data_IF_882432447657
#
_entry.id   IF_882432447657
#
_cell.length_a   1.000
_cell.length_b   1.000
_cell.length_c   1.000
_cell.angle_alpha   90.00
_cell.angle_beta   90.00
_cell.angle_gamma   90.00
#
_symmetry.space_group_name_H-M   'P 1'
#
loop_
_entity.id
_entity.type
_entity.pdbx_description
1 polymer ?
#
# COMPACT_ATOMS: atom_id res chain seq x y z
N UNK A 1 -5.59 22.94 28.31
CA UNK A 1 -4.76 22.06 26.97
C UNK A 1 -3.99 23.72 26.57
N UNK A 2 -2.83 23.78 26.66
CA UNK A 2 -2.35 25.33 26.82
C UNK A 2 -1.42 25.21 25.31
N UNK A 3 -1.70 26.34 24.86
CA UNK A 3 -1.60 26.88 23.28
C UNK A 3 -0.27 26.33 22.80
N UNK A 4 0.65 26.75 23.38
CA UNK A 4 2.08 26.28 23.14
C UNK A 4 2.52 24.78 23.07
N UNK A 5 1.48 23.76 23.82
CA UNK A 5 0.98 22.28 23.54
C UNK A 5 0.55 22.10 22.43
N UNK A 6 -0.33 22.67 21.65
CA UNK A 6 -0.58 22.52 20.78
C UNK A 6 0.16 23.03 19.66
N UNK A 7 0.93 24.26 19.15
CA UNK A 7 1.35 24.60 18.64
C UNK A 7 2.78 23.61 18.38
N UNK A 8 3.64 22.87 19.59
CA UNK A 8 4.54 21.89 19.87
C UNK A 8 3.58 20.45 19.05
N UNK A 9 3.02 20.22 19.62
CA UNK A 9 2.00 19.05 18.29
C UNK A 9 1.61 19.28 17.30
N UNK A 10 1.37 20.40 16.66
CA UNK A 10 0.94 20.47 15.09
C UNK A 10 2.34 20.46 14.12
N UNK A 11 3.06 20.86 15.23
CA UNK A 11 4.97 21.34 14.51
C UNK A 11 4.97 19.83 14.22
N UNK A 12 5.03 18.88 15.40
CA UNK A 12 5.56 17.71 14.98
C UNK A 12 5.25 17.00 14.38
N UNK A 13 3.90 16.51 14.00
CA UNK A 13 2.85 16.13 13.31
C UNK A 13 3.23 16.43 11.68
N UNK A 14 3.43 17.87 11.31
CA UNK A 14 3.99 18.58 10.56
C UNK A 14 5.32 17.47 10.04
N UNK A 15 6.34 17.64 10.36
CA UNK A 15 7.71 17.04 10.65
C UNK A 15 7.41 15.67 10.35
N UNK A 16 6.52 14.68 10.94
CA UNK A 16 6.06 13.25 10.32
C UNK A 16 5.56 13.22 9.19
N UNK A 17 4.65 14.12 9.10
CA UNK A 17 4.00 14.24 7.36
C UNK A 17 4.95 14.31 6.58
N UNK A 18 5.73 15.69 6.66
CA UNK A 18 6.85 15.62 5.59
C UNK A 18 7.99 14.74 5.77
N UNK A 19 8.15 14.48 6.41
CA UNK A 19 9.48 13.31 6.63
C UNK A 19 9.17 11.78 5.84
N UNK A 20 7.71 11.74 5.83
CA UNK A 20 6.67 10.25 5.58
C UNK A 20 6.38 10.29 3.78
N UNK A 21 6.24 11.59 3.30
CA UNK A 21 5.89 12.27 2.18
C UNK A 21 6.85 12.43 1.65
N UNK A 22 8.01 12.95 2.02
CA UNK A 22 9.19 13.15 1.07
C UNK A 22 9.60 11.64 0.37
N UNK A 23 9.52 10.68 1.03
CA UNK A 23 10.65 9.16 0.40
C UNK A 23 9.69 8.69 -1.07
N UNK A 24 8.67 9.04 -1.14
CA UNK A 24 8.18 8.55 -2.70
C UNK A 24 8.30 9.63 -3.64
N UNK A 25 8.77 8.45 -4.62
CA UNK A 25 9.14 9.35 -6.17
C UNK A 25 7.99 10.39 -6.53
N UNK A 26 7.70 10.86 -7.68
CA UNK A 26 7.10 11.39 -8.44
C UNK A 26 6.01 10.70 -8.96
N UNK A 27 6.45 9.29 -9.59
CA UNK A 27 5.55 8.10 -10.04
C UNK A 27 4.44 7.57 -8.95
N UNK A 28 5.33 7.77 -8.12
CA UNK A 28 4.54 7.14 -6.63
C UNK A 28 3.08 7.80 -6.43
N UNK A 29 3.68 8.93 -6.33
CA UNK A 29 2.79 10.59 -5.48
C UNK A 29 1.75 10.31 -7.18
N UNK A 30 2.15 10.08 -8.32
CA UNK A 30 1.39 10.43 -9.60
C UNK A 30 0.59 9.15 -9.52
N UNK A 31 0.81 8.01 -9.16
CA UNK A 31 -0.10 6.63 -9.52
C UNK A 31 -1.21 6.57 -8.19
N UNK A 32 -0.53 7.09 -6.66
CA UNK A 32 -1.57 7.44 -5.68
C UNK A 32 -2.33 8.22 -5.87
N UNK A 33 -2.44 9.07 -6.85
CA UNK A 33 -3.49 10.41 -7.17
C UNK A 33 -4.32 9.70 -8.02
N UNK A 34 -4.32 9.34 -8.96
CA UNK A 34 -4.81 8.52 -9.88
C UNK A 34 -5.42 7.20 -9.75
N UNK A 35 -5.05 6.83 -8.07
CA UNK A 35 -5.98 5.20 -7.51
C UNK A 35 -6.81 6.05 -6.19
N UNK A 36 -7.72 6.82 -6.37
CA UNK A 36 -8.60 7.58 -5.03
C UNK A 36 -9.19 6.72 -4.48
N UNK A 37 -9.44 5.12 -5.12
CA UNK A 37 -10.02 3.98 -4.42
C UNK A 37 -9.08 3.55 -3.00
N UNK A 38 -10.45 4.20 -1.94
CA UNK A 38 -9.94 4.28 -0.32
C UNK A 38 -9.44 2.62 0.20
N UNK A 39 -9.30 1.51 -0.73
CA UNK A 39 -9.45 0.38 -0.36
C UNK A 39 -8.36 -0.43 -0.06
N UNK A 40 -7.95 -0.04 1.01
CA UNK A 40 -6.81 -1.13 1.58
C UNK A 40 -7.13 -1.66 2.55
N UNK A 41 -7.76 -2.98 1.56
CA UNK A 41 -8.44 -4.15 2.97
C UNK A 41 -7.53 -5.03 3.32
N UNK A 42 -7.53 -5.62 4.42
CA UNK A 42 -7.03 -6.93 5.71
C UNK A 42 -6.61 -7.48 4.03
N UNK A 43 -7.05 -7.97 3.28
CA UNK A 43 -6.41 -8.79 2.63
C UNK A 43 -5.92 -8.45 1.09
N UNK A 44 -5.74 -6.97 1.08
CA UNK A 44 -4.61 -6.41 -0.07
C UNK A 44 -3.55 -5.89 1.07
N UNK A 45 -3.28 -5.44 2.25
CA UNK A 45 -2.44 -5.48 3.30
C UNK A 45 -1.69 -6.88 3.32
N UNK A 46 -2.32 -8.01 3.49
CA UNK A 46 -1.92 -9.20 3.89
C UNK A 46 -1.12 -9.80 2.60
N UNK A 47 -1.74 -9.41 1.45
CA UNK A 47 -0.71 -9.94 0.07
C UNK A 47 0.22 -9.14 0.10
N UNK A 48 0.54 -7.61 0.07
CA UNK A 48 1.66 -6.94 0.03
C UNK A 48 2.55 -7.36 0.88
N UNK A 49 2.05 -7.64 1.98
CA UNK A 49 3.13 -7.77 2.62
C UNK A 49 3.65 -9.34 2.29
N UNK A 50 3.08 -10.30 2.04
CA UNK A 50 3.72 -11.40 1.76
C UNK A 50 4.72 -11.36 0.85
N UNK A 51 4.12 -10.65 -0.17
CA UNK A 51 4.79 -10.41 -1.22
C UNK A 51 5.60 -9.39 -1.64
N UNK A 52 6.42 -8.95 -0.91
CA UNK A 52 7.19 -7.49 -0.54
C UNK A 52 8.29 -7.96 -1.49
N UNK A 53 9.05 -6.72 -2.05
CA UNK A 53 9.67 -6.97 -2.82
C UNK A 53 11.20 -7.48 -2.62
N UNK A 54 11.93 -8.56 -3.26
CA UNK A 54 13.18 -9.37 -2.76
C UNK A 54 12.18 -10.70 -2.38
N UNK A 55 11.44 -11.35 -1.75
CA UNK A 55 10.90 -12.40 -2.01
C UNK A 55 10.15 -13.16 -2.97
N UNK A 56 10.63 -14.10 -3.21
CA UNK A 56 9.79 -15.65 -4.14
C UNK A 56 8.01 -14.86 -3.73
N UNK A 57 7.07 -14.66 -4.93
CA UNK A 57 6.42 -14.31 -4.97
C UNK A 57 4.69 -15.59 -3.99
N UNK A 58 4.36 -16.04 -3.28
CA UNK A 58 3.23 -16.70 -2.91
C UNK A 58 1.54 -16.04 -3.45
N UNK A 59 1.37 -16.59 -4.35
CA UNK A 59 -0.02 -15.78 -4.97
C UNK A 59 -0.82 -16.75 -5.12
N UNK A 60 -2.32 -17.00 -3.89
CA UNK A 60 -3.25 -18.08 -4.22
C UNK A 60 -4.46 -17.56 -5.48
N UNK A 61 -5.34 -18.38 -5.88
CA UNK A 61 -6.42 -18.03 -6.81
C UNK A 61 -7.30 -17.19 -6.49
N UNK A 62 -7.56 -17.43 -4.87
CA UNK A 62 -8.10 -16.31 -3.97
C UNK A 62 -8.14 -14.98 -3.98
N UNK A 63 -6.25 -14.76 -3.95
CA UNK A 63 -6.07 -13.33 -4.37
C UNK A 63 -6.15 -12.74 -5.45
N UNK A 64 -6.05 -13.34 -6.22
CA UNK A 64 -6.81 -12.92 -7.46
C UNK A 64 -7.99 -12.63 -7.63
N UNK A 65 -9.00 -13.06 -7.72
CA UNK A 65 -10.46 -12.90 -6.92
C UNK A 65 -10.55 -11.84 -6.28
N UNK A 66 -9.96 -11.50 -5.36
CA UNK A 66 -9.77 -10.30 -4.56
C UNK A 66 -9.23 -9.49 -5.04
N UNK A 67 -8.23 -9.26 -5.52
CA UNK A 67 -7.35 -8.07 -6.38
C UNK A 67 -8.70 -7.39 -7.65
N UNK A 68 -9.57 -8.43 -7.90
CA UNK A 68 -10.04 -8.15 -8.79
C UNK A 68 -11.70 -7.26 -8.40
N UNK A 69 -12.41 -8.21 -7.41
CA UNK A 69 -13.26 -7.49 -6.63
C UNK A 69 -13.25 -5.92 -6.09
N UNK A 70 -11.77 -5.97 -5.69
CA UNK A 70 -11.96 -4.77 -4.70
C UNK A 70 -10.85 -3.96 -5.27
N UNK A 71 -10.50 -3.91 -6.85
CA UNK A 71 -9.40 -3.29 -8.02
C UNK A 71 -8.72 -2.60 -7.47
N UNK A 72 -7.64 -3.73 -6.70
CA UNK A 72 -6.55 -3.68 -6.41
C UNK A 72 -5.50 -2.42 -6.98
N UNK A 73 -4.54 -1.84 -6.82
CA UNK A 73 -3.71 -1.13 -7.76
C UNK A 73 -2.29 -0.97 -6.70
N UNK A 74 -1.22 -1.20 -7.86
CA UNK A 74 0.19 -0.73 -7.01
C UNK A 74 0.95 -1.53 -7.94
N UNK A 75 2.05 -1.75 -7.64
CA UNK A 75 3.16 -2.89 -7.91
C UNK A 75 2.87 -4.23 -8.71
N UNK A 76 2.72 -4.13 -10.08
CA UNK A 76 2.35 -5.69 -10.79
C UNK A 76 3.47 -6.87 -10.08
N UNK A 77 2.39 -7.95 -10.29
CA UNK A 77 3.68 -9.44 -9.42
C UNK A 77 2.86 -10.18 -10.56
N UNK A 78 4.16 -10.65 -11.19
CA UNK A 78 3.92 -11.59 -12.38
C UNK A 78 4.37 -12.96 -11.76
N UNK A 79 3.56 -13.86 -12.12
CA UNK A 79 3.73 -14.85 -11.70
C UNK A 79 3.36 -16.13 -13.21
N UNK A 80 4.15 -17.29 -13.19
CA UNK A 80 3.48 -18.10 -14.20
C UNK A 80 2.17 -19.10 -13.79
N UNK A 81 1.12 -19.19 -14.53
CA UNK A 81 -0.24 -19.98 -13.76
C UNK A 81 0.00 -21.55 -13.11
N UNK A 82 0.90 -22.42 -13.34
CA UNK A 82 1.76 -23.22 -12.41
C UNK A 82 2.05 -22.49 -10.83
N UNK A 83 2.73 -21.86 -10.73
CA UNK A 83 2.89 -20.95 -9.56
C UNK A 83 1.87 -20.74 -8.75
N UNK A 84 0.35 -20.55 -8.97
CA UNK A 84 -0.57 -20.03 -8.61
C UNK A 84 -1.43 -21.52 -7.75
N UNK A 85 -0.78 -21.15 -6.17
CA UNK A 85 -1.81 -22.06 -5.28
C UNK A 85 -3.08 -22.11 -5.65
N UNK A 86 -3.78 -22.97 -5.33
CA UNK A 86 -5.05 -23.65 -5.84
C UNK A 86 -6.15 -23.76 -3.87
N UNK A 87 -6.66 -22.58 -3.40
CA UNK A 87 -7.26 -23.08 -2.38
C UNK A 87 -8.58 -22.47 -2.47
#
# INVERSE_FOLDING_TARGET
MNMRARFGRATLALVVLLLAGGCATSEEWAEWKAHTTHFASDKHIGFSWRNREGQAPRVARSDIDAARAETWWGKAITVSPDQIFQN
#
